data_IF_102359698497
#
_entry.id   IF_102359698497
#
_cell.length_a   1.000
_cell.length_b   1.000
_cell.length_c   1.000
_cell.angle_alpha   90.00
_cell.angle_beta   90.00
_cell.angle_gamma   90.00
#
_symmetry.space_group_name_H-M   'P 1'
#
loop_
_entity.id
_entity.type
_entity.pdbx_description
1 polymer ?
#
# COMPACT_ATOMS: atom_id res chain seq x y z
N UNK A 1 34.97 4.43 -4.08
CA UNK A 1 33.68 3.77 -4.50
C UNK A 1 33.56 2.77 -3.85
N UNK A 2 33.68 2.35 -2.52
CA UNK A 2 33.51 1.06 -1.42
C UNK A 2 32.40 0.21 -1.78
N UNK A 3 31.33 1.50 -1.18
CA UNK A 3 30.17 0.94 -0.52
C UNK A 3 29.48 -0.12 -1.94
N UNK A 4 29.92 0.02 -3.25
CA UNK A 4 28.91 -0.91 -4.36
C UNK A 4 29.19 -2.09 -4.35
N UNK A 5 30.77 -2.60 -4.15
CA UNK A 5 31.25 -3.76 -4.00
C UNK A 5 31.14 -4.34 -2.81
N UNK A 6 30.22 -4.13 -1.81
CA UNK A 6 29.61 -4.50 -0.72
C UNK A 6 28.30 -5.27 -0.42
N UNK A 7 27.50 -4.70 -1.71
CA UNK A 7 26.55 -5.61 -2.13
C UNK A 7 26.13 -6.25 -3.32
N UNK A 8 25.07 -7.36 -3.01
CA UNK A 8 25.11 -8.26 -4.26
C UNK A 8 25.06 -7.90 -5.43
N UNK A 9 25.41 -7.87 -6.75
CA UNK A 9 24.99 -7.58 -7.84
C UNK A 9 23.47 -7.43 -8.38
N UNK A 10 22.98 -8.04 -7.86
CA UNK A 10 21.73 -8.03 -8.18
C UNK A 10 20.63 -7.68 -7.05
N UNK A 11 21.06 -6.68 -5.97
CA UNK A 11 20.46 -5.83 -5.10
C UNK A 11 19.63 -4.46 -5.81
N UNK A 12 20.07 -4.23 -6.55
CA UNK A 12 19.17 -3.35 -8.06
C UNK A 12 17.64 -3.87 -8.20
N UNK A 13 17.62 -4.51 -8.08
CA UNK A 13 16.00 -5.30 -8.03
C UNK A 13 15.66 -5.63 -6.69
N UNK A 14 16.27 -5.59 -5.61
CA UNK A 14 15.41 -5.08 -4.07
C UNK A 14 15.20 -3.60 -4.48
N UNK A 15 15.94 -2.75 -4.65
CA UNK A 15 15.62 -1.10 -4.80
C UNK A 15 14.23 -0.79 -5.85
N UNK A 16 15.06 -1.56 -6.63
CA UNK A 16 13.50 -1.56 -8.01
C UNK A 16 11.91 -1.77 -7.38
N UNK A 17 12.10 -2.82 -7.17
CA UNK A 17 10.92 -3.22 -6.10
C UNK A 17 10.48 -2.57 -5.07
N UNK A 18 11.29 -1.76 -3.88
CA UNK A 18 11.04 -1.03 -3.04
C UNK A 18 10.65 0.58 -3.69
N UNK A 19 11.26 1.26 -5.05
CA UNK A 19 10.74 2.26 -5.34
C UNK A 19 9.64 1.98 -5.91
N UNK A 20 8.89 0.65 -6.55
CA UNK A 20 7.57 0.63 -7.22
C UNK A 20 6.79 0.61 -5.78
N UNK A 21 6.64 -0.28 -4.58
CA UNK A 21 6.17 -0.24 -3.43
C UNK A 21 5.63 1.07 -3.17
N UNK A 22 6.64 1.59 -2.90
CA UNK A 22 6.82 3.63 -2.66
C UNK A 22 6.09 4.35 -3.25
N UNK A 23 6.10 3.90 -4.67
CA UNK A 23 4.95 4.70 -6.00
C UNK A 23 3.46 3.70 -5.70
N UNK A 24 3.22 2.72 -5.52
CA UNK A 24 1.99 2.17 -5.09
C UNK A 24 1.10 2.97 -3.81
N UNK A 25 2.07 2.77 -2.99
CA UNK A 25 1.50 3.92 -1.62
C UNK A 25 1.52 5.13 -1.84
N UNK A 26 2.22 5.87 -2.85
CA UNK A 26 1.60 7.17 -3.50
C UNK A 26 0.40 7.22 -3.94
N UNK A 27 0.07 6.54 -4.46
CA UNK A 27 -1.26 6.28 -4.95
C UNK A 27 -2.39 6.30 -4.53
N UNK A 28 -2.28 5.64 -3.70
CA UNK A 28 -3.16 5.06 -2.08
C UNK A 28 -3.40 6.23 -1.35
N UNK A 29 -2.79 7.06 -1.22
CA UNK A 29 -2.67 7.85 0.00
C UNK A 29 -3.28 9.11 -1.06
N UNK A 30 -2.72 8.88 -1.89
CA UNK A 30 -3.46 10.28 -2.86
C UNK A 30 -5.21 10.00 -3.53
N UNK A 31 -5.31 8.83 -3.46
CA UNK A 31 -6.58 8.13 -3.03
C UNK A 31 -7.28 9.09 -1.88
N UNK A 32 -6.64 8.54 -1.03
CA UNK A 32 -7.38 9.23 -0.01
C UNK A 32 -7.20 10.75 0.43
N UNK A 33 -6.21 11.18 0.00
CA UNK A 33 -6.82 13.06 -0.57
C UNK A 33 -7.85 13.25 -1.37
N UNK A 34 -8.39 12.66 -2.54
CA UNK A 34 -9.21 12.48 -3.49
C UNK A 34 -10.44 12.55 -2.45
N UNK A 35 -10.65 11.04 -1.76
CA UNK A 35 -11.58 11.05 -0.90
C UNK A 35 -12.00 12.07 0.49
N UNK A 36 -11.26 12.38 0.96
CA UNK A 36 -11.20 13.60 1.99
C UNK A 36 -11.47 14.95 1.20
N UNK A 37 -11.00 15.47 0.11
CA UNK A 37 -12.13 16.58 -0.81
C UNK A 37 -13.72 16.24 -1.14
N UNK A 38 -14.14 15.13 -1.70
CA UNK A 38 -15.02 14.66 -1.64
C UNK A 38 -16.25 14.55 -0.66
N UNK A 39 -15.31 13.70 0.25
CA UNK A 39 -16.47 13.75 1.47
C UNK A 39 -16.38 14.34 2.39
N UNK A 40 -15.83 15.84 2.09
CA UNK A 40 -15.58 17.13 2.82
C UNK A 40 -14.67 16.80 4.41
N UNK A 41 -14.00 16.34 4.44
CA UNK A 41 -12.93 15.53 5.54
C UNK A 41 -12.08 16.54 5.67
N UNK A 42 -11.98 17.24 6.33
CA UNK A 42 -10.85 17.90 6.87
C UNK A 42 -10.00 17.77 8.42
N UNK A 43 -8.95 18.00 7.78
CA UNK A 43 -7.71 17.44 9.05
C UNK A 43 -8.53 18.46 10.32
N UNK A 44 -8.13 18.16 11.42
CA UNK A 44 -7.52 16.85 12.09
C UNK A 44 -8.51 15.58 12.06
N UNK A 45 -9.75 15.68 11.38
CA UNK A 45 -10.69 14.65 11.21
C UNK A 45 -9.94 13.49 10.52
N UNK A 46 -9.97 12.25 11.33
CA UNK A 46 -9.52 10.63 11.09
C UNK A 46 -10.07 9.79 10.46
N UNK A 47 -11.44 9.80 10.72
CA UNK A 47 -12.52 8.95 10.79
C UNK A 47 -13.94 9.54 11.13
N UNK A 48 -14.72 9.56 10.13
CA UNK A 48 -16.22 10.07 10.15
C UNK A 48 -17.27 9.47 11.37
N UNK A 49 -17.87 9.54 11.65
CA UNK A 49 -18.49 8.98 12.28
C UNK A 49 -19.53 8.52 11.34
N UNK A 50 -20.21 7.19 11.72
CA UNK A 50 -21.55 6.88 10.66
C UNK A 50 -23.00 7.73 11.38
N UNK A 51 -23.19 7.99 12.33
CA UNK A 51 -24.07 8.79 12.17
C UNK A 51 -23.49 10.07 11.52
N UNK A 52 -23.28 10.97 11.69
CA UNK A 52 -22.54 12.56 10.59
C UNK A 52 -22.59 12.14 9.29
N UNK A 53 -22.38 10.90 8.73
CA UNK A 53 -22.76 11.20 6.99
C UNK A 53 -23.15 9.65 6.98
N UNK A 54 -23.70 9.49 5.51
CA UNK A 54 -24.04 8.28 5.26
C UNK A 54 -22.90 7.84 4.40
N UNK A 55 -22.15 8.53 4.08
CA UNK A 55 -20.90 8.09 3.36
C UNK A 55 -19.53 7.89 4.04
N UNK A 56 -19.52 8.34 5.46
CA UNK A 56 -18.54 7.82 6.42
C UNK A 56 -17.41 6.68 6.20
N UNK A 57 -18.67 5.56 6.11
CA UNK A 57 -18.15 4.19 5.74
C UNK A 57 -16.85 4.03 4.54
N UNK A 58 -17.52 4.76 3.36
CA UNK A 58 -16.83 4.99 2.18
C UNK A 58 -15.49 5.35 2.78
N UNK A 59 -15.34 6.75 3.54
CA UNK A 59 -14.33 7.54 4.02
C UNK A 59 -13.34 7.06 4.55
N UNK A 60 -13.99 6.12 5.91
CA UNK A 60 -13.15 5.36 6.72
C UNK A 60 -12.82 3.91 5.76
N UNK A 61 -13.23 3.53 5.27
CA UNK A 61 -12.72 2.47 4.68
C UNK A 61 -11.72 2.58 3.50
N UNK A 62 -11.55 3.96 3.05
CA UNK A 62 -10.78 4.18 1.87
C UNK A 62 -8.86 4.97 3.32
N UNK A 63 -9.13 5.69 4.40
CA UNK A 63 -8.41 5.93 5.54
C UNK A 63 -7.91 4.64 5.69
N UNK A 64 -8.48 3.63 6.20
CA UNK A 64 -8.03 2.68 6.45
C UNK A 64 -7.49 1.82 5.94
N UNK A 65 -7.37 1.37 4.52
CA UNK A 65 -6.58 1.11 3.90
C UNK A 65 -5.17 1.22 3.58
N UNK A 66 -5.42 2.82 3.58
CA UNK A 66 -4.07 3.39 3.16
C UNK A 66 -3.27 3.07 4.33
N UNK A 67 -4.01 3.39 5.78
CA UNK A 67 -3.24 3.09 6.98
C UNK A 67 -2.11 1.57 7.54
N UNK A 68 -3.06 0.81 6.74
CA UNK A 68 -2.60 -0.88 6.75
C UNK A 68 -0.97 -0.99 6.11
N UNK A 69 -0.49 0.41 5.77
CA UNK A 69 1.40 0.31 5.55
C UNK A 69 1.85 0.23 6.77
N UNK A 70 2.14 -1.16 7.43
CA UNK A 70 3.04 -1.35 8.14
C UNK A 70 4.38 -1.09 7.65
N UNK A 71 5.24 0.02 8.01
CA UNK A 71 6.57 -0.14 7.58
C UNK A 71 7.70 -1.40 8.01
N UNK A 72 7.23 -2.40 8.45
CA UNK A 72 7.91 -3.60 8.38
C UNK A 72 8.10 -4.64 7.14
N UNK A 73 7.30 -4.22 5.88
CA UNK A 73 7.31 -5.43 4.93
C UNK A 73 8.46 -4.35 4.18
N UNK A 74 8.70 -3.25 4.02
CA UNK A 74 9.98 -2.97 3.24
C UNK A 74 11.50 -3.04 4.37
N UNK A 75 10.92 -3.73 5.79
CA UNK A 75 11.99 -3.63 6.08
C UNK A 75 13.04 -5.01 6.01
N UNK A 76 12.05 -5.93 5.73
CA UNK A 76 12.11 -7.73 5.33
C UNK A 76 12.38 -7.63 3.74
N UNK A 77 11.84 -7.05 2.97
CA UNK A 77 12.30 -6.87 1.80
C UNK A 77 13.82 -6.14 1.72
N UNK A 78 14.41 -5.27 2.63
CA UNK A 78 15.66 -4.97 2.53
C UNK A 78 16.81 -5.31 3.04
N UNK A 79 16.36 -6.72 4.00
CA UNK A 79 17.30 -7.00 4.88
C UNK A 79 17.08 -8.76 4.30
N UNK A 80 15.83 -9.04 3.82
CA UNK A 80 16.40 -10.52 3.42
C UNK A 80 17.07 -10.35 1.85
N UNK A 81 16.82 -8.99 1.22
CA UNK A 81 17.54 -8.80 -0.10
C UNK A 81 19.19 -8.78 0.16
N UNK A 82 19.67 -8.29 1.22
CA UNK A 82 21.25 -8.58 1.49
C UNK A 82 21.60 -10.24 1.15
N UNK A 83 20.93 -11.30 1.69
CA UNK A 83 21.23 -12.58 1.35
C UNK A 83 20.78 -13.06 0.06
N UNK A 84 19.53 -12.66 -0.03
CA UNK A 84 18.88 -13.18 -1.51
C UNK A 84 17.93 -12.53 -2.03
N UNK A 85 18.63 -11.46 -2.95
CA UNK A 85 18.02 -10.50 -3.88
C UNK A 85 17.24 -10.55 -4.52
N UNK A 86 17.04 -11.73 -5.51
CA UNK A 86 16.23 -12.35 -6.23
C UNK A 86 14.50 -12.52 -5.75
N UNK A 87 15.14 -13.60 -4.63
CA UNK A 87 13.80 -13.85 -4.32
C UNK A 87 13.24 -12.90 -2.82
N UNK A 88 13.93 -12.01 -2.48
CA UNK A 88 13.46 -10.61 -1.90
C UNK A 88 12.66 -9.99 -2.91
N UNK A 89 13.52 -9.57 -3.87
CA UNK A 89 12.69 -8.39 -4.81
C UNK A 89 11.32 -9.42 -5.25
N UNK A 90 11.22 -10.33 -5.36
CA UNK A 90 10.25 -11.57 -6.54
C UNK A 90 8.82 -11.08 -5.36
N UNK A 91 8.84 -11.54 -3.65
CA UNK A 91 7.90 -11.57 -3.11
C UNK A 91 7.92 -10.31 -2.40
N UNK A 92 8.47 -8.88 -2.68
CA UNK A 92 8.43 -7.67 -2.50
C UNK A 92 7.24 -7.12 -3.31
N UNK A 93 7.54 -7.88 -4.89
CA UNK A 93 6.88 -7.40 -5.82
C UNK A 93 5.26 -7.80 -5.51
N UNK A 94 5.21 -9.43 -5.28
CA UNK A 94 4.32 -9.88 -5.25
C UNK A 94 2.90 -9.24 -4.41
N UNK A 95 3.87 -8.83 -2.90
CA UNK A 95 3.55 -8.29 -1.68
C UNK A 95 2.65 -6.66 -2.51
N UNK A 96 3.29 -5.81 -2.93
CA UNK A 96 3.16 -4.63 -3.08
C UNK A 96 1.94 -4.97 -4.31
N UNK A 97 1.81 -6.03 -5.47
CA UNK A 97 0.44 -6.10 -6.30
C UNK A 97 -0.72 -6.63 -5.48
N UNK A 98 -0.65 -7.09 -4.59
CA UNK A 98 -1.06 -7.70 -3.54
C UNK A 98 -1.83 -6.44 -2.81
N UNK A 99 -0.91 -5.77 -2.11
CA UNK A 99 -1.37 -4.94 -1.19
C UNK A 99 -2.40 -3.68 -2.24
N UNK A 100 -2.07 -3.46 -3.32
CA UNK A 100 -3.28 -2.39 -4.25
C UNK A 100 -4.53 -3.14 -4.59
N UNK A 101 -4.73 -4.47 -4.69
CA UNK A 101 -5.77 -5.05 -4.94
C UNK A 101 -6.16 -5.06 -3.51
N UNK A 102 -5.44 -5.22 -2.57
CA UNK A 102 -6.20 -5.16 -1.68
C UNK A 102 -6.75 -3.62 -0.97
N UNK A 103 -5.98 -2.63 -1.39
CA UNK A 103 -6.73 -1.36 -0.89
C UNK A 103 -8.01 -1.43 -2.16
N UNK A 104 -8.09 -1.79 -3.02
CA UNK A 104 -8.69 -0.97 -4.51
C UNK A 104 -10.21 -1.79 -3.69
N UNK A 105 -10.07 -3.38 -3.42
CA UNK A 105 -11.07 -3.79 -2.83
C UNK A 105 -12.11 -3.19 -1.79
N UNK A 106 -10.87 -2.87 -0.37
CA UNK A 106 -11.56 -1.96 0.22
C UNK A 106 -12.32 -0.77 0.13
N UNK A 107 -11.60 -0.32 -1.02
CA UNK A 107 -12.12 1.44 -1.19
C UNK A 107 -13.76 1.50 -1.67
N UNK A 108 -14.06 -0.36 -1.92
CA UNK A 108 -15.80 -0.27 -2.05
C UNK A 108 -16.29 0.03 -1.24
N UNK A 109 -16.23 0.42 -0.11
CA UNK A 109 -16.55 0.24 1.42
C UNK A 109 -17.50 -0.87 2.20
N UNK A 110 -16.92 -1.76 1.44
CA UNK A 110 -17.46 -3.19 1.71
C UNK A 110 -16.23 -3.98 2.42
N UNK A 111 -15.85 -3.72 3.58
CA UNK A 111 -14.63 -4.52 4.25
C UNK A 111 -14.12 -5.92 3.99
N UNK A 112 -15.39 -6.56 3.80
CA UNK A 112 -15.29 -8.42 3.32
C UNK A 112 -14.35 -8.46 1.70
N UNK A 113 -15.02 -7.00 0.88
CA UNK A 113 -13.87 -7.06 -0.40
C UNK A 113 -12.36 -7.19 -0.41
N UNK A 114 -11.86 -6.87 0.83
CA UNK A 114 -10.38 -6.87 0.91
C UNK A 114 -10.09 -8.26 0.79
N UNK A 115 -10.70 -9.53 0.82
CA UNK A 115 -10.19 -10.86 0.84
C UNK A 115 -10.49 -10.98 -0.78
N UNK A 116 -11.24 -10.40 -2.08
CA UNK A 116 -11.88 -10.92 -3.19
C UNK A 116 -10.13 -10.09 -3.77
N UNK A 117 -9.93 -11.19 -4.34
CA UNK A 117 -8.80 -10.64 -5.29
C UNK A 117 -9.24 -9.87 -6.25
N UNK A 118 -9.04 -8.49 -6.52
CA UNK A 118 -9.59 -7.46 -7.13
C UNK A 118 -10.00 -7.85 -8.78
N UNK A 119 -9.59 -9.26 -9.36
CA UNK A 119 -10.14 -9.31 -10.60
C UNK A 119 -11.49 -9.54 -10.60
N UNK A 120 -12.43 -9.48 -9.92
CA UNK A 120 -13.67 -9.42 -9.71
C UNK A 120 -15.06 -8.12 -10.08
N UNK A 121 -14.41 -7.35 -10.08
CA UNK A 121 -15.15 -5.99 -11.28
C UNK A 121 -14.33 -5.29 -12.22
N UNK A 122 -14.41 -6.22 -13.10
CA UNK A 122 -13.86 -5.43 -14.60
C UNK A 122 -15.22 -5.40 -15.40
#
# INVERSE_FOLDING_TARGET
>A
MEGVDLLPKEYGYVVLALIFYCFLNFCMVFQVGKARKKYKVFYPVLYVSESESKDAKLFNCVQRASEFTGNHANILLVLGGLQHPIISASFGLVYAVGRYFYFTGYATGVPRNRLKLGLLMA
#
